data_IF_925918206068
#
_entry.id   IF_925918206068
#
_cell.length_a   1.000
_cell.length_b   1.000
_cell.length_c   1.000
_cell.angle_alpha   90.00
_cell.angle_beta   90.00
_cell.angle_gamma   90.00
#
_symmetry.space_group_name_H-M   'P 1'
#
loop_
_entity.id
_entity.type
_entity.pdbx_description
1 polymer ?
#
# COMPACT_ATOMS: atom_id res chain seq x y z
N UNK A 1 29.89 44.52 -7.99
CA UNK A 1 30.98 43.97 -8.69
C UNK A 1 32.36 43.72 -8.09
N UNK A 2 32.88 44.30 -6.85
CA UNK A 2 33.97 43.55 -6.24
C UNK A 2 33.22 41.82 -5.85
N UNK A 3 32.13 41.89 -4.94
CA UNK A 3 31.80 40.88 -4.39
C UNK A 3 31.49 39.83 -5.66
N UNK A 4 30.43 40.39 -6.75
CA UNK A 4 30.51 39.51 -7.90
C UNK A 4 31.78 38.99 -8.49
N UNK A 5 32.78 39.12 -7.92
CA UNK A 5 34.16 38.75 -9.21
C UNK A 5 35.03 38.06 -7.88
N UNK A 6 35.07 38.17 -6.51
CA UNK A 6 36.00 37.75 -5.14
C UNK A 6 35.19 36.52 -5.03
N UNK A 7 34.29 36.11 -4.60
CA UNK A 7 33.30 34.85 -4.01
C UNK A 7 34.08 35.00 -2.57
N UNK A 8 34.66 36.14 -2.00
CA UNK A 8 35.42 35.99 -0.99
C UNK A 8 34.50 36.42 0.14
N UNK A 9 34.23 35.56 1.28
CA UNK A 9 32.76 36.06 2.40
C UNK A 9 33.88 36.86 3.72
N UNK A 10 34.99 37.14 3.04
CA UNK A 10 36.03 38.03 4.24
C UNK A 10 36.78 39.14 3.55
N UNK A 11 36.43 40.47 3.69
CA UNK A 11 37.64 41.32 3.17
C UNK A 11 37.66 42.80 3.70
N UNK A 12 38.71 43.67 3.30
CA UNK A 12 39.08 44.86 4.09
C UNK A 12 38.52 45.87 2.90
N UNK A 13 37.74 47.21 2.97
CA UNK A 13 37.36 47.90 2.44
C UNK A 13 37.94 49.41 3.29
N UNK A 14 38.65 50.62 2.81
CA UNK A 14 39.53 51.22 2.92
C UNK A 14 38.36 52.47 2.59
N UNK A 15 37.77 53.52 2.94
CA UNK A 15 36.98 54.44 2.48
C UNK A 15 37.95 55.75 1.82
N UNK A 16 38.77 55.70 2.85
CA UNK A 16 40.04 56.90 2.32
C UNK A 16 40.23 56.29 0.97
N UNK A 17 40.52 55.30 0.17
CA UNK A 17 41.02 55.09 -0.93
C UNK A 17 40.21 54.71 -1.76
N UNK A 18 38.80 54.07 -1.54
CA UNK A 18 37.90 53.46 -1.91
C UNK A 18 38.37 52.65 -2.59
N UNK A 19 39.18 51.58 -1.66
CA UNK A 19 39.52 50.44 -2.42
C UNK A 19 39.14 49.04 -1.41
N UNK A 20 38.70 47.71 -2.30
CA UNK A 20 38.35 46.73 -1.37
C UNK A 20 39.69 45.85 -1.77
N UNK A 21 40.28 45.04 -0.36
CA UNK A 21 41.52 44.13 -0.34
C UNK A 21 41.16 42.96 0.29
N UNK A 22 41.54 42.37 -0.34
CA UNK A 22 41.74 40.59 0.07
C UNK A 22 42.60 40.80 1.44
N UNK A 23 41.59 39.92 2.12
CA UNK A 23 42.71 39.44 3.38
C UNK A 23 44.34 39.38 3.11
N UNK A 24 44.26 38.25 2.30
CA UNK A 24 46.16 37.88 1.27
C UNK A 24 46.89 39.08 1.23
N UNK A 25 46.01 39.92 1.09
CA UNK A 25 46.99 41.72 0.61
C UNK A 25 47.42 42.75 2.18
N UNK A 26 47.08 41.52 3.07
CA UNK A 26 46.96 43.03 3.72
C UNK A 26 47.46 42.28 5.15
N UNK A 27 47.53 40.97 5.57
CA UNK A 27 47.82 39.90 6.42
C UNK A 27 48.82 38.85 6.22
N UNK A 28 49.95 39.02 6.37
CA UNK A 28 51.39 38.47 6.28
C UNK A 28 51.11 37.31 7.37
N UNK A 29 51.25 36.36 7.49
CA UNK A 29 51.37 35.55 8.07
C UNK A 29 53.32 35.01 8.73
N UNK A 30 54.08 35.38 7.97
CA UNK A 30 55.02 34.89 8.58
C UNK A 30 55.82 36.44 9.34
N UNK A 31 54.99 37.52 8.64
CA UNK A 31 55.96 38.34 10.00
C UNK A 31 54.78 39.27 10.50
N UNK A 32 53.88 38.77 11.40
CA UNK A 32 52.55 39.08 12.12
C UNK A 32 53.00 40.66 12.81
N UNK A 33 54.35 41.23 12.92
CA UNK A 33 54.84 42.72 13.24
C UNK A 33 54.35 44.00 12.32
N UNK A 34 54.13 43.15 10.87
CA UNK A 34 53.97 43.99 10.05
C UNK A 34 52.41 44.26 9.22
N UNK A 35 51.44 43.54 10.14
CA UNK A 35 50.29 43.33 9.85
C UNK A 35 49.87 44.92 10.38
N UNK A 36 49.01 45.65 9.43
CA UNK A 36 48.60 46.62 9.57
C UNK A 36 48.99 48.17 10.77
N UNK A 37 50.45 48.28 9.86
CA UNK A 37 51.26 49.08 10.61
C UNK A 37 51.30 50.57 10.25
N UNK A 38 50.67 50.64 9.02
CA UNK A 38 50.49 51.74 8.30
C UNK A 38 49.14 52.30 7.76
N UNK A 39 48.38 51.43 8.52
CA UNK A 39 46.52 51.30 7.90
C UNK A 39 45.74 52.09 9.39
N UNK A 40 45.43 53.08 8.76
CA UNK A 40 44.44 54.27 9.32
C UNK A 40 43.03 53.29 9.56
N UNK A 41 42.64 52.80 11.28
CA UNK A 41 42.27 52.01 11.10
C UNK A 41 40.43 53.08 11.73
N UNK A 42 40.62 53.77 11.11
CA UNK A 42 39.55 55.29 10.89
C UNK A 42 38.29 54.80 10.06
N UNK A 43 39.52 54.48 9.08
CA UNK A 43 38.52 54.73 7.56
C UNK A 43 39.04 53.00 6.37
N UNK A 44 39.37 52.07 7.94
CA UNK A 44 39.01 51.18 7.21
C UNK A 44 37.75 50.27 7.66
N UNK A 45 37.45 49.43 7.55
CA UNK A 45 35.87 48.51 7.14
C UNK A 45 36.45 46.94 7.04
N UNK A 46 36.34 46.21 8.36
CA UNK A 46 36.49 44.42 8.25
C UNK A 46 35.20 44.34 8.09
N UNK A 47 35.36 43.62 6.30
CA UNK A 47 33.68 43.58 5.85
C UNK A 47 33.35 42.02 6.25
N UNK A 48 32.34 41.28 5.84
CA UNK A 48 32.21 40.16 6.26
C UNK A 48 30.75 39.61 5.40
N UNK A 49 30.70 38.99 4.44
CA UNK A 49 29.28 38.59 4.05
C UNK A 49 28.45 37.66 4.44
N UNK A 50 27.78 38.07 5.45
CA UNK A 50 26.83 37.20 6.11
C UNK A 50 25.17 36.11 5.50
N UNK A 51 25.27 35.72 5.41
CA UNK A 51 23.86 34.46 4.36
C UNK A 51 22.94 34.06 5.72
N UNK A 52 23.09 34.69 6.73
CA UNK A 52 22.07 34.19 8.10
C UNK A 52 20.85 35.43 7.58
N UNK A 53 19.25 34.70 7.69
CA UNK A 53 18.63 35.35 7.93
C UNK A 53 18.10 35.91 8.92
N UNK A 54 18.81 35.83 10.47
CA UNK A 54 18.05 36.84 11.39
C UNK A 54 18.88 37.83 11.70
N UNK A 55 18.41 38.71 12.39
CA UNK A 55 18.34 39.82 12.87
C UNK A 55 20.40 40.22 13.15
N UNK A 56 20.51 38.99 13.90
CA UNK A 56 21.74 39.37 14.43
C UNK A 56 23.09 38.59 13.68
N UNK A 57 24.53 38.88 13.49
CA UNK A 57 24.90 38.22 12.92
C UNK A 57 25.46 36.71 13.28
N UNK A 58 25.70 36.37 11.90
CA UNK A 58 26.11 34.71 12.01
C UNK A 58 27.51 34.74 12.75
N UNK A 59 27.80 33.11 13.68
CA UNK A 59 28.62 33.04 14.36
C UNK A 59 29.73 32.81 13.37
N UNK A 60 30.07 32.58 12.06
CA UNK A 60 30.91 33.13 11.49
C UNK A 60 31.89 33.99 11.36
N UNK A 61 31.29 35.47 11.73
CA UNK A 61 32.11 36.37 12.64
C UNK A 61 32.72 35.97 13.45
N UNK A 62 32.40 35.39 14.54
CA UNK A 62 33.24 35.41 15.42
C UNK A 62 34.85 34.23 14.99
N UNK A 63 34.64 33.77 14.20
CA UNK A 63 35.80 32.51 13.83
C UNK A 63 36.64 34.23 12.82
N UNK A 64 35.91 34.42 12.32
CA UNK A 64 37.24 35.60 11.53
C UNK A 64 38.01 37.00 12.26
N UNK A 65 36.89 37.52 13.28
CA UNK A 65 36.79 38.50 14.66
C UNK A 65 38.56 37.48 15.44
N UNK A 66 38.59 36.12 15.34
CA UNK A 66 39.44 35.20 16.27
C UNK A 66 40.45 35.60 15.33
N UNK A 67 40.49 35.38 14.09
CA UNK A 67 41.09 34.82 13.15
C UNK A 67 42.32 36.12 12.98
N UNK A 68 41.62 37.58 12.97
CA UNK A 68 41.89 38.77 13.13
C UNK A 68 42.72 39.50 14.36
N UNK A 69 42.12 38.69 15.49
CA UNK A 69 43.07 39.59 16.77
C UNK A 69 44.42 37.86 16.81
N UNK A 70 44.57 36.95 16.24
CA UNK A 70 45.29 36.04 16.44
C UNK A 70 46.50 36.82 15.35
N UNK A 71 46.21 37.06 13.82
CA UNK A 71 46.92 37.39 13.16
C UNK A 71 47.29 39.02 13.24
N UNK A 72 46.44 39.81 13.60
CA UNK A 72 46.93 41.30 13.90
C UNK A 72 47.06 41.90 15.50
N UNK A 73 47.82 41.33 16.24
CA UNK A 73 48.12 41.77 17.55
C UNK A 73 47.89 43.01 17.92
N UNK A 74 48.40 44.42 16.90
CA UNK A 74 48.06 45.62 16.93
C UNK A 74 47.19 46.00 17.29
N UNK A 75 46.00 45.38 16.85
CA UNK A 75 44.74 45.70 16.68
C UNK A 75 44.05 45.18 18.59
N UNK A 76 44.55 44.79 19.04
CA UNK A 76 44.04 44.15 20.29
C UNK A 76 43.90 45.63 21.16
N UNK A 77 42.75 45.87 21.81
CA UNK A 77 42.55 47.22 22.60
C UNK A 77 42.49 48.30 22.04
N UNK A 78 41.94 47.97 20.49
CA UNK A 78 41.70 49.21 19.69
C UNK A 78 40.42 49.09 19.13
N UNK A 79 39.77 50.09 18.96
CA UNK A 79 38.17 50.20 17.66
C UNK A 79 38.13 49.59 16.54
N UNK A 80 37.76 48.61 16.13
CA UNK A 80 37.88 48.45 14.79
C UNK A 80 36.18 48.52 14.44
N UNK A 81 36.39 49.19 12.85
CA UNK A 81 34.62 49.23 12.05
C UNK A 81 34.68 48.11 11.46
N UNK A 82 33.18 47.18 11.83
CA UNK A 82 33.03 46.21 11.01
C UNK A 82 31.59 46.42 9.84
N UNK A 83 31.66 45.37 9.07
CA UNK A 83 30.47 45.63 8.21
C UNK A 83 30.24 44.30 7.82
N UNK A 84 28.42 43.89 8.52
CA UNK A 84 28.23 42.28 8.31
C UNK A 84 27.38 42.61 7.30
N UNK A 85 27.51 42.60 5.45
CA UNK A 85 26.40 42.55 4.14
C UNK A 85 25.84 41.35 4.30
N UNK A 86 23.95 41.78 4.65
CA UNK A 86 23.76 40.66 4.06
C UNK A 86 23.31 40.85 2.51
N UNK A 87 21.86 40.25 2.34
CA UNK A 87 21.43 39.54 0.93
C UNK A 87 20.68 40.55 0.29
N UNK A 88 20.38 41.94 1.51
CA UNK A 88 19.70 42.95 1.02
C UNK A 88 20.74 44.38 2.18
N UNK A 89 20.82 45.36 1.08
CA UNK A 89 21.52 46.33 1.97
C UNK A 89 20.78 46.44 3.24
N UNK A 90 19.56 47.08 3.14
CA UNK A 90 18.47 47.60 4.19
C UNK A 90 18.85 46.50 5.41
N UNK A 91 19.18 45.32 5.21
CA UNK A 91 19.09 44.39 6.27
C UNK A 91 20.74 44.24 6.91
N UNK A 92 21.92 44.73 6.06
CA UNK A 92 23.29 44.86 6.77
C UNK A 92 23.48 46.13 7.44
N UNK A 93 24.44 45.23 8.89
CA UNK A 93 24.90 45.76 9.63
C UNK A 93 26.11 46.60 9.47
N UNK A 94 26.60 47.63 10.24
CA UNK A 94 27.50 48.21 10.65
C UNK A 94 27.54 48.92 12.35
N UNK A 95 29.04 47.84 12.82
CA UNK A 95 29.04 48.18 13.89
C UNK A 95 30.58 48.45 14.16
N UNK A 96 30.87 49.00 15.27
CA UNK A 96 32.59 49.25 15.85
C UNK A 96 32.49 48.58 16.97
N UNK A 97 33.67 47.42 17.04
CA UNK A 97 33.83 46.82 18.08
C UNK A 97 35.47 47.05 18.68
N UNK A 98 35.43 46.47 20.36
CA UNK A 98 36.87 46.85 20.63
C UNK A 98 37.27 45.60 20.79
N UNK A 99 38.49 44.91 20.56
CA UNK A 99 38.83 43.61 20.17
C UNK A 99 39.71 43.46 21.80
N UNK A 100 39.36 43.13 22.72
CA UNK A 100 40.12 43.16 24.21
C UNK A 100 40.98 42.09 23.78
N UNK A 101 42.15 42.48 24.87
CA UNK A 101 43.21 41.54 24.91
C UNK A 101 43.55 40.35 26.16
N UNK A 102 43.06 39.29 24.98
CA UNK A 102 42.73 37.75 25.82
C UNK A 102 44.07 36.66 25.12
N UNK A 103 44.55 35.99 26.25
CA UNK A 103 45.18 35.13 26.24
C UNK A 103 44.51 34.13 25.40
N UNK A 104 43.98 34.13 24.32
CA UNK A 104 43.69 33.20 23.20
C UNK A 104 44.08 31.78 23.17
N UNK A 105 44.04 31.28 24.53
CA UNK A 105 43.73 29.85 24.58
C UNK A 105 43.14 28.37 23.93
N UNK A 106 44.27 28.68 22.76
CA UNK A 106 43.45 27.25 21.80
C UNK A 106 43.06 26.03 22.08
N UNK A 107 44.04 26.17 23.23
CA UNK A 107 44.36 24.36 24.04
C UNK A 107 42.42 23.95 24.30
N UNK A 108 41.43 25.30 24.93
CA UNK A 108 39.82 24.58 24.95
C UNK A 108 39.11 26.04 24.19
N UNK A 109 39.30 26.30 23.06
CA UNK A 109 38.25 26.84 22.23
C UNK A 109 36.27 26.11 22.70
N UNK A 110 35.98 27.34 22.83
CA UNK A 110 34.29 27.35 22.78
C UNK A 110 33.77 27.05 21.95
N UNK A 111 33.38 25.98 21.37
CA UNK A 111 32.98 25.52 20.38
C UNK A 111 31.27 26.14 20.46
N UNK A 112 30.68 26.07 18.93
CA UNK A 112 29.32 26.70 18.60
C UNK A 112 28.81 26.42 17.59
N UNK A 113 27.66 25.64 17.26
CA UNK A 113 27.26 25.56 15.46
C UNK A 113 26.21 24.50 15.72
N UNK A 114 26.05 23.42 16.71
CA UNK A 114 24.76 22.63 17.01
C UNK A 114 23.54 23.60 16.43
N UNK A 115 23.21 22.84 15.25
CA UNK A 115 21.39 23.54 15.08
C UNK A 115 20.65 23.06 15.74
N UNK A 116 20.02 23.77 16.15
CA UNK A 116 18.59 23.45 17.44
C UNK A 116 17.75 22.94 16.20
N UNK A 117 16.86 21.83 16.92
CA UNK A 117 15.62 21.42 16.54
C UNK A 117 14.84 21.75 17.31
N UNK A 118 13.61 22.42 17.45
CA UNK A 118 12.98 23.40 18.06
C UNK A 118 12.93 23.98 20.02
N UNK A 119 14.35 24.43 19.27
CA UNK A 119 15.03 25.33 20.21
C UNK A 119 16.09 24.55 21.25
N UNK A 120 16.03 23.70 21.10
CA UNK A 120 16.96 22.23 21.60
C UNK A 120 18.19 21.59 20.95
N UNK A 121 19.47 21.40 21.34
CA UNK A 121 20.21 21.07 20.93
C UNK A 121 20.39 19.09 20.69
N UNK A 122 19.42 19.12 20.06
CA UNK A 122 18.97 17.45 19.99
C UNK A 122 19.04 17.24 18.36
N UNK A 123 19.71 15.82 17.71
CA UNK A 123 19.35 15.37 16.50
C UNK A 123 17.77 15.01 15.51
N UNK A 124 17.77 15.47 14.46
CA UNK A 124 16.93 15.53 13.65
C UNK A 124 16.57 14.39 13.34
N UNK A 125 15.56 13.48 13.56
CA UNK A 125 15.56 12.20 12.50
C UNK A 125 13.92 12.36 11.89
N UNK A 126 14.01 11.81 10.59
CA UNK A 126 12.88 11.65 9.99
C UNK A 126 12.82 10.37 9.27
N UNK A 127 11.78 10.13 9.04
CA UNK A 127 11.20 8.29 8.33
C UNK A 127 10.93 8.67 7.28
N UNK A 128 12.04 8.32 6.44
CA UNK A 128 12.12 8.14 4.57
C UNK A 128 11.13 6.87 3.90
N UNK A 129 10.87 6.21 5.11
CA UNK A 129 10.49 4.55 4.57
C UNK A 129 9.04 4.83 3.79
N UNK A 130 8.67 6.27 3.92
CA UNK A 130 7.42 6.53 2.76
C UNK A 130 7.77 6.64 1.29
N UNK A 131 9.06 6.51 0.94
CA UNK A 131 9.23 7.26 -0.47
C UNK A 131 10.78 6.43 -0.59
N UNK A 132 11.11 5.93 0.23
CA UNK A 132 12.71 5.37 0.12
C UNK A 132 12.50 3.45 0.21
N UNK A 133 11.45 3.29 1.33
CA UNK A 133 10.69 1.63 1.16
C UNK A 133 10.91 1.49 -0.06
N UNK A 134 11.12 0.68 -0.51
CA UNK A 134 11.03 -0.42 -2.21
C UNK A 134 9.35 -1.07 -1.74
N UNK A 135 8.88 -1.66 -0.81
CA UNK A 135 7.86 -2.43 -0.38
C UNK A 135 6.48 -1.14 -0.32
N UNK A 136 6.95 -0.57 0.11
CA UNK A 136 6.03 0.86 0.16
C UNK A 136 5.55 1.06 -0.99
N UNK A 137 6.61 1.52 -1.80
CA UNK A 137 6.31 2.45 -3.06
C UNK A 137 5.58 0.89 -4.07
N UNK A 138 5.81 0.20 -4.04
CA UNK A 138 5.14 -0.93 -4.55
C UNK A 138 3.91 -1.03 -4.12
N UNK A 139 3.14 -1.01 -2.99
CA UNK A 139 2.03 -0.83 -2.65
C UNK A 139 1.64 0.72 -3.13
N UNK A 140 1.93 1.52 -3.20
CA UNK A 140 1.54 2.36 -3.45
C UNK A 140 1.05 2.93 -5.09
N UNK A 141 1.99 2.27 -5.47
CA UNK A 141 1.85 2.27 -7.51
C UNK A 141 0.94 1.24 -7.79
N UNK A 142 1.13 0.10 -7.04
CA UNK A 142 -0.24 -0.90 -7.42
C UNK A 142 -1.55 -0.07 -6.88
N UNK A 143 -1.83 0.19 -5.93
CA UNK A 143 -3.09 1.01 -5.59
C UNK A 143 -3.74 2.48 -6.01
N UNK A 144 -2.36 2.97 -6.62
CA UNK A 144 -2.70 4.32 -7.29
C UNK A 144 -3.79 4.03 -8.63
N UNK A 145 -3.83 2.83 -8.83
CA UNK A 145 -4.91 2.76 -10.35
C UNK A 145 -5.93 2.73 -9.58
N UNK A 146 -6.32 2.21 -8.43
CA UNK A 146 -7.48 2.13 -8.17
C UNK A 146 -7.73 3.52 -7.44
N UNK A 147 -7.08 4.05 -6.76
CA UNK A 147 -7.42 5.47 -5.99
C UNK A 147 -7.68 6.22 -7.37
N UNK A 148 -7.18 6.19 -8.59
CA UNK A 148 -7.55 6.87 -9.88
C UNK A 148 -8.85 7.04 -10.29
N UNK A 149 -9.31 5.59 -10.24
CA UNK A 149 -10.54 5.14 -10.70
C UNK A 149 -11.78 5.59 -9.11
N UNK A 150 -11.28 5.70 -8.43
CA UNK A 150 -11.97 6.06 -7.48
C UNK A 150 -12.31 8.03 -7.35
N UNK A 151 -11.25 8.69 -7.58
CA UNK A 151 -10.99 10.21 -8.03
C UNK A 151 -11.82 10.33 -9.20
N UNK A 152 -11.63 9.99 -10.25
CA UNK A 152 -11.48 10.25 -11.68
C UNK A 152 -13.43 9.67 -11.94
N UNK A 153 -13.96 8.29 -11.29
CA UNK A 153 -14.85 7.71 -11.90
C UNK A 153 -15.97 7.58 -11.13
N UNK A 154 -15.43 7.19 -9.77
CA UNK A 154 -16.55 6.85 -8.73
C UNK A 154 -16.49 7.51 -7.32
N UNK A 155 -16.38 8.32 -6.98
CA UNK A 155 -16.00 8.68 -6.04
C UNK A 155 -15.95 8.33 -4.10
N UNK A 156 -17.60 7.52 -4.45
CA UNK A 156 -18.10 7.03 -3.85
C UNK A 156 -17.70 5.35 -3.31
N UNK A 157 -16.78 5.17 -4.26
CA UNK A 157 -15.49 3.50 -4.50
C UNK A 157 -15.14 3.69 -2.74
N UNK A 158 -15.72 2.54 -2.30
CA UNK A 158 -14.46 2.34 -0.85
C UNK A 158 -13.78 1.25 -1.33
N UNK A 159 -12.48 1.47 -1.27
CA UNK A 159 -11.36 1.08 -1.64
C UNK A 159 -10.86 -0.34 -0.31
N UNK A 160 -11.36 0.82 0.63
CA UNK A 160 -10.32 0.68 1.78
C UNK A 160 -11.49 -1.02 2.44
N UNK A 161 -12.55 -1.74 2.26
CA UNK A 161 -13.63 -2.28 2.53
C UNK A 161 -13.34 -3.17 1.07
N UNK A 162 -12.67 -3.36 0.73
CA UNK A 162 -12.43 -4.36 -0.53
C UNK A 162 -10.92 -5.28 0.22
N UNK A 163 -10.01 -4.69 0.21
CA UNK A 163 -8.40 -4.12 0.64
C UNK A 163 -8.64 -5.44 2.10
N UNK A 164 -9.64 -4.34 3.20
CA UNK A 164 -9.26 -5.59 4.84
C UNK A 164 -10.28 -6.60 4.87
N UNK A 165 -11.06 -6.92 3.68
CA UNK A 165 -12.41 -8.40 3.67
C UNK A 165 -11.21 -9.16 3.24
N UNK A 166 -11.80 -10.07 4.26
CA UNK A 166 -11.00 -11.62 4.07
C UNK A 166 -11.92 -12.70 3.45
N UNK A 167 -10.98 -13.40 1.96
CA UNK A 167 -11.47 -14.27 0.75
C UNK A 167 -10.74 -15.47 1.50
N UNK A 168 -11.76 -16.22 1.68
CA UNK A 168 -11.85 -17.52 2.01
C UNK A 168 -11.88 -18.46 -0.19
N UNK A 169 -11.08 -19.20 -0.42
CA UNK A 169 -11.03 -19.38 -1.64
C UNK A 169 -11.16 -21.14 -1.54
N UNK A 170 -12.22 -21.60 -1.83
CA UNK A 170 -12.58 -23.25 -1.90
C UNK A 170 -12.29 -23.66 -3.26
N UNK A 171 -11.37 -24.18 -3.73
CA UNK A 171 -10.74 -24.57 -5.15
C UNK A 171 -9.41 -23.73 -4.98
N UNK A 172 -8.21 -24.11 -5.75
CA UNK A 172 -7.25 -22.96 -6.04
C UNK A 172 -6.73 -23.99 -8.16
N UNK A 173 -7.90 -24.43 -8.61
CA UNK A 173 -7.71 -25.02 -9.92
C UNK A 173 -8.12 -23.18 -11.14
N UNK A 174 -8.61 -23.59 -12.14
CA UNK A 174 -9.00 -23.01 -12.73
C UNK A 174 -9.73 -21.01 -12.58
N UNK A 175 -10.87 -21.17 -11.61
CA UNK A 175 -11.63 -20.97 -11.04
C UNK A 175 -10.82 -19.85 -10.27
N UNK A 176 -10.22 -21.04 -8.90
CA UNK A 176 -9.62 -20.33 -8.00
C UNK A 176 -8.47 -19.30 -8.26
N UNK A 177 -7.51 -19.41 -9.15
CA UNK A 177 -6.34 -18.95 -9.82
C UNK A 177 -6.62 -17.42 -10.34
N UNK A 178 -7.77 -17.38 -11.31
CA UNK A 178 -8.81 -16.68 -11.59
C UNK A 178 -9.19 -15.91 -10.61
N UNK A 179 -10.31 -15.79 -9.69
CA UNK A 179 -10.60 -15.40 -8.60
C UNK A 179 -10.12 -14.87 -7.98
N UNK A 180 -8.51 -15.29 -7.84
CA UNK A 180 -7.61 -14.87 -7.11
C UNK A 180 -6.79 -13.63 -7.35
N UNK A 181 -6.60 -13.52 -9.10
CA UNK A 181 -5.95 -12.74 -9.47
C UNK A 181 -6.64 -11.00 -10.21
N UNK A 182 -7.98 -11.15 -10.01
CA UNK A 182 -9.00 -10.67 -10.32
C UNK A 182 -9.09 -9.90 -8.75
N UNK A 183 -9.57 -10.29 -7.47
CA UNK A 183 -8.95 -9.77 -6.65
C UNK A 183 -7.97 -8.78 -5.91
N UNK A 184 -7.06 -9.74 -6.41
CA UNK A 184 -5.37 -9.11 -6.44
C UNK A 184 -5.23 -7.58 -7.25
N UNK A 185 -6.15 -7.61 -8.12
CA UNK A 185 -6.36 -6.36 -8.89
C UNK A 185 -7.16 -5.56 -8.30
N UNK A 186 -8.32 -5.68 -7.41
CA UNK A 186 -9.26 -4.80 -7.12
C UNK A 186 -8.56 -4.66 -5.13
N UNK A 187 -7.40 -4.93 -5.54
CA UNK A 187 -6.35 -4.49 -3.75
C UNK A 187 -6.58 -5.26 -3.23
N UNK A 188 -7.54 -6.47 -2.90
CA UNK A 188 -7.47 -7.39 -1.82
C UNK A 188 -6.27 -7.80 -0.95
N UNK A 189 -5.98 -7.83 0.18
CA UNK A 189 -4.80 -7.84 1.01
C UNK A 189 -4.74 -9.40 1.50
N UNK A 190 -5.99 -10.19 1.62
CA UNK A 190 -6.26 -11.31 2.59
C UNK A 190 -7.31 -12.38 1.59
N UNK A 191 -6.30 -13.35 0.90
CA UNK A 191 -6.71 -14.30 0.10
C UNK A 191 -6.14 -15.89 0.98
N UNK A 192 -7.17 -16.39 0.66
CA UNK A 192 -6.61 -17.79 2.02
C UNK A 192 -6.98 -18.68 0.84
N UNK A 193 -6.68 -19.68 0.15
CA UNK A 193 -6.71 -21.34 -0.91
C UNK A 193 -6.92 -22.42 0.44
N UNK A 194 -7.96 -22.96 -0.33
CA UNK A 194 -8.18 -24.64 0.12
C UNK A 194 -8.73 -25.20 -1.17
N UNK A 195 -7.41 -26.48 -1.11
CA UNK A 195 -7.36 -27.33 -2.50
C UNK A 195 -6.51 -28.32 -1.63
N UNK A 196 -6.49 -29.50 -1.99
CA UNK A 196 -6.30 -31.41 -1.40
C UNK A 196 -5.14 -31.10 -2.67
N UNK A 197 -5.51 -31.26 -3.49
CA UNK A 197 -4.93 -31.40 -4.74
C UNK A 197 -3.61 -31.04 -5.38
N UNK A 198 -2.90 -31.63 -6.23
CA UNK A 198 -1.06 -31.25 -6.52
C UNK A 198 -1.23 -30.57 -7.80
N UNK A 199 -0.48 -29.71 -8.25
CA UNK A 199 -0.31 -29.04 -9.50
C UNK A 199 0.25 -30.67 -10.44
N UNK A 200 -0.85 -30.43 -11.64
CA UNK A 200 0.10 -31.58 -12.64
C UNK A 200 0.16 -30.93 -13.80
N UNK A 201 1.12 -31.90 -15.12
CA UNK A 201 1.58 -31.01 -16.29
C UNK A 201 0.88 -30.35 -16.98
N UNK A 202 -0.70 -30.70 -16.96
CA UNK A 202 -2.15 -29.91 -17.75
C UNK A 202 -2.04 -28.36 -17.41
N UNK A 203 -2.08 -28.13 -15.78
CA UNK A 203 -2.82 -27.20 -15.02
C UNK A 203 -2.20 -25.72 -15.58
N UNK A 204 -0.64 -25.97 -16.00
CA UNK A 204 -0.05 -24.18 -16.15
C UNK A 204 -0.46 -23.28 -16.97
N UNK A 205 -1.06 -24.45 -18.34
CA UNK A 205 -1.67 -23.76 -19.10
C UNK A 205 -3.44 -23.29 -18.95
N UNK A 206 -3.41 -23.41 -18.08
CA UNK A 206 -5.88 -22.99 -17.06
C UNK A 206 -5.13 -22.46 -15.93
N UNK A 207 -4.58 -22.81 -15.62
CA UNK A 207 -4.85 -22.04 -13.90
C UNK A 207 -3.63 -21.46 -13.23
N UNK A 208 -3.81 -20.10 -14.16
CA UNK A 208 -2.96 -18.92 -14.09
C UNK A 208 -1.96 -18.39 -12.59
N UNK A 209 -1.55 -19.32 -11.62
CA UNK A 209 -0.84 -19.04 -10.83
C UNK A 209 0.32 -20.16 -11.10
N UNK A 210 0.08 -21.36 -11.40
CA UNK A 210 1.41 -22.39 -11.70
C UNK A 210 2.18 -22.11 -12.86
N UNK A 211 3.34 -22.89 -12.75
CA UNK A 211 4.25 -22.91 -13.60
C UNK A 211 4.74 -24.38 -13.79
N UNK A 212 5.14 -24.95 -14.84
CA UNK A 212 6.04 -25.61 -15.13
C UNK A 212 6.58 -26.60 -14.29
N UNK A 213 7.63 -25.74 -13.62
CA UNK A 213 8.13 -26.63 -12.56
C UNK A 213 7.35 -26.67 -11.34
N UNK A 214 5.98 -26.14 -10.68
CA UNK A 214 5.79 -26.46 -9.81
C UNK A 214 4.72 -28.00 -10.00
N UNK A 215 4.25 -28.17 -11.10
CA UNK A 215 3.62 -29.04 -11.63
C UNK A 215 4.87 -30.28 -11.77
N UNK A 216 6.47 -30.66 -12.32
CA UNK A 216 7.48 -31.51 -12.05
C UNK A 216 7.30 -31.82 -11.01
N UNK A 217 7.70 -30.89 -9.72
CA UNK A 217 7.57 -31.22 -7.96
C UNK A 217 6.35 -31.84 -7.54
N UNK A 218 5.32 -31.33 -8.66
CA UNK A 218 3.65 -31.75 -8.42
C UNK A 218 3.85 -31.50 -6.51
N UNK A 219 3.80 -29.78 -6.45
CA UNK A 219 3.81 -29.01 -5.47
C UNK A 219 2.65 -29.32 -5.05
N UNK A 220 1.94 -29.01 -4.07
CA UNK A 220 0.24 -29.02 -3.26
C UNK A 220 -0.28 -27.19 -3.79
N UNK A 221 -1.67 -27.35 -4.71
CA UNK A 221 -1.63 -26.57 -5.21
C UNK A 221 -2.34 -25.09 -3.75
N UNK A 222 -3.10 -25.17 -3.42
CA UNK A 222 -3.33 -24.47 -2.27
C UNK A 222 -1.92 -23.85 -1.80
N UNK A 223 -1.07 -24.00 -1.09
CA UNK A 223 0.03 -24.25 -0.72
C UNK A 223 0.98 -22.65 -1.48
N UNK A 224 1.01 -23.43 -2.80
CA UNK A 224 1.79 -22.83 -4.09
C UNK A 224 1.17 -21.82 -4.49
N UNK A 225 0.11 -21.65 -4.65
CA UNK A 225 -0.80 -20.42 -5.28
C UNK A 225 -0.99 -19.21 -3.99
N UNK A 226 -0.62 -19.69 -3.22
CA UNK A 226 -0.81 -18.75 -1.89
C UNK A 226 0.47 -18.09 -2.01
N UNK A 227 1.77 -18.94 -2.22
CA UNK A 227 3.56 -18.66 -2.38
C UNK A 227 3.23 -17.76 -3.60
N UNK A 228 2.93 -18.08 -4.98
CA UNK A 228 2.87 -17.51 -6.16
C UNK A 228 1.53 -15.91 -6.16
N UNK A 229 0.77 -15.69 -5.16
CA UNK A 229 0.04 -14.52 -5.19
C UNK A 229 1.32 -13.96 -4.24
N UNK A 230 1.82 -13.92 -3.37
CA UNK A 230 3.11 -13.47 -2.41
C UNK A 230 4.23 -12.64 -3.12
N UNK A 231 4.58 -13.78 -4.65
CA UNK A 231 5.45 -13.17 -5.68
C UNK A 231 5.16 -11.92 -6.54
N UNK A 232 3.55 -12.36 -6.68
CA UNK A 232 3.50 -10.86 -7.59
C UNK A 232 2.95 -9.89 -7.00
N UNK A 233 2.33 -9.98 -5.10
CA UNK A 233 2.29 -9.07 -5.10
C UNK A 233 3.02 -9.48 -3.40
N UNK A 234 3.67 -8.83 -2.93
CA UNK A 234 4.80 -8.99 -1.89
C UNK A 234 4.09 -8.32 -0.50
N UNK A 235 3.57 -8.00 -0.24
CA UNK A 235 2.56 -7.27 1.25
C UNK A 235 1.24 -8.08 1.45
N UNK A 236 0.96 -9.01 0.05
CA UNK A 236 -0.54 -9.96 0.28
C UNK A 236 -0.16 -10.84 1.69
N UNK A 237 -1.02 -10.83 2.30
CA UNK A 237 -1.71 -11.59 3.29
C UNK A 237 -2.20 -13.02 2.83
N UNK A 238 -1.50 -13.93 2.36
CA UNK A 238 -2.19 -14.88 1.39
C UNK A 238 -1.45 -16.07 2.31
N UNK A 239 -2.14 -17.52 2.08
CA UNK A 239 -1.90 -18.21 2.54
C UNK A 239 -3.03 -19.54 1.96
N UNK A 240 -2.69 -20.75 2.09
CA UNK A 240 -3.08 -21.99 1.57
C UNK A 240 -2.65 -23.39 2.24
N UNK A 241 -4.27 -23.95 2.53
CA UNK A 241 -4.48 -24.92 3.21
C UNK A 241 -4.58 -26.38 2.40
N UNK A 242 -4.00 -27.43 2.84
CA UNK A 242 -3.93 -28.78 1.64
C UNK A 242 -5.68 -29.30 2.82
N UNK A 243 -6.91 -29.16 2.41
CA UNK A 243 -8.00 -30.00 3.00
C UNK A 243 -8.81 -30.83 2.33
N UNK A 244 -9.51 -31.53 2.60
CA UNK A 244 -9.72 -32.56 1.87
C UNK A 244 -11.43 -32.14 2.35
N UNK A 245 -12.26 -31.71 1.22
CA UNK A 245 -13.48 -31.24 1.70
C UNK A 245 -14.52 -32.68 1.24
N UNK A 246 -15.14 -32.79 2.92
CA UNK A 246 -16.35 -34.96 2.66
C UNK A 246 -16.96 -34.10 1.76
N UNK A 247 -17.26 -34.73 0.66
CA UNK A 247 -18.44 -35.35 -0.26
C UNK A 247 -19.91 -36.09 0.20
N UNK A 248 -20.96 -35.11 0.39
CA UNK A 248 -21.85 -36.43 0.26
C UNK A 248 -21.92 -37.80 -0.51
N UNK A 249 -22.54 -38.47 -0.09
CA UNK A 249 -22.87 -39.80 -0.59
C UNK A 249 -21.26 -40.65 -0.78
N UNK A 250 -20.43 -40.26 -0.32
CA UNK A 250 -19.24 -41.02 -0.31
C UNK A 250 -18.70 -41.43 1.19
N UNK A 251 -18.60 -42.65 1.25
CA UNK A 251 -18.86 -43.72 2.53
C UNK A 251 -17.65 -43.02 3.66
N UNK A 252 -16.99 -42.49 4.46
CA UNK A 252 -15.93 -42.74 4.90
C UNK A 252 -15.92 -44.06 6.44
N UNK A 253 -14.23 -44.69 5.79
CA UNK A 253 -14.36 -45.56 6.19
C UNK A 253 -13.71 -45.09 8.32
N UNK A 254 -13.74 -46.42 8.99
CA UNK A 254 -13.42 -45.91 10.49
C UNK A 254 -12.09 -45.24 10.06
N UNK A 255 -11.06 -45.88 9.74
CA UNK A 255 -9.80 -45.08 9.70
C UNK A 255 -9.61 -43.51 9.46
N UNK A 256 -10.49 -43.37 8.50
CA UNK A 256 -10.42 -42.31 7.86
C UNK A 256 -11.23 -40.70 8.36
N UNK A 257 -12.03 -41.64 9.33
CA UNK A 257 -12.83 -40.50 10.57
C UNK A 257 -12.51 -39.19 11.43
N UNK A 258 -11.30 -39.73 11.90
CA UNK A 258 -10.23 -38.70 12.69
C UNK A 258 -9.51 -37.38 11.78
N UNK A 259 -8.99 -38.24 10.61
CA UNK A 259 -8.79 -37.07 9.21
C UNK A 259 -9.83 -36.09 9.48
N UNK A 260 -11.05 -37.07 8.62
CA UNK A 260 -12.23 -36.27 8.07
C UNK A 260 -12.96 -35.18 9.03
N UNK A 261 -12.56 -35.53 10.37
CA UNK A 261 -13.43 -34.52 11.65
C UNK A 261 -12.32 -33.58 11.36
N UNK A 262 -11.04 -33.95 11.24
CA UNK A 262 -9.76 -32.93 12.05
C UNK A 262 -10.11 -31.58 10.73
N UNK A 263 -10.07 -31.99 9.09
CA UNK A 263 -10.48 -31.52 7.89
C UNK A 263 -11.83 -30.73 8.07
N UNK A 264 -12.83 -31.33 9.01
CA UNK A 264 -14.10 -30.64 9.03
C UNK A 264 -14.00 -29.16 10.17
N UNK A 265 -13.35 -29.30 11.12
CA UNK A 265 -13.24 -28.44 12.39
C UNK A 265 -12.41 -27.50 11.43
N UNK A 266 -10.76 -27.89 10.73
CA UNK A 266 -10.14 -26.65 10.29
C UNK A 266 -10.93 -26.09 8.89
N UNK A 267 -11.86 -26.73 8.27
CA UNK A 267 -12.89 -25.64 7.30
C UNK A 267 -13.54 -25.24 8.05
N UNK A 268 -14.28 -25.06 9.40
CA UNK A 268 -15.46 -24.25 10.04
C UNK A 268 -14.38 -23.38 10.73
N UNK A 269 -13.64 -23.46 11.19
CA UNK A 269 -12.82 -22.53 11.59
C UNK A 269 -12.14 -20.96 10.60
N UNK A 270 -11.74 -21.67 9.26
CA UNK A 270 -11.71 -21.05 8.09
C UNK A 270 -12.75 -20.60 7.39
N UNK A 271 -13.97 -20.80 7.69
CA UNK A 271 -15.13 -20.26 7.22
C UNK A 271 -15.75 -19.39 8.00
N UNK A 272 -15.39 -19.70 9.47
CA UNK A 272 -15.57 -18.08 10.09
C UNK A 272 -14.85 -16.86 10.60
N UNK A 273 -13.32 -17.56 10.20
CA UNK A 273 -12.17 -16.42 10.21
C UNK A 273 -12.75 -15.49 8.75
N UNK A 274 -13.34 -15.45 7.62
CA UNK A 274 -13.03 -15.10 6.91
C UNK A 274 -15.05 -14.50 6.06
N UNK A 275 -15.12 -13.53 5.31
CA UNK A 275 -15.97 -12.81 5.21
C UNK A 275 -16.73 -13.25 4.41
N UNK A 276 -15.79 -13.18 3.12
CA UNK A 276 -16.52 -13.88 1.65
C UNK A 276 -15.89 -15.29 1.30
N UNK A 277 -16.69 -16.03 1.19
CA UNK A 277 -16.51 -17.25 0.46
C UNK A 277 -16.75 -17.38 -0.69
N UNK A 278 -15.81 -18.45 -1.77
CA UNK A 278 -16.19 -18.08 -2.78
C UNK A 278 -15.62 -19.82 -3.33
N UNK A 279 -16.98 -20.65 -3.42
CA UNK A 279 -17.39 -22.17 -3.80
C UNK A 279 -16.99 -22.55 -5.52
N UNK A 280 -15.23 -22.74 -5.09
CA UNK A 280 -14.58 -22.95 -6.92
C UNK A 280 -14.37 -23.94 -6.78
N UNK A 281 -15.07 -25.14 -6.28
CA UNK A 281 -14.50 -26.44 -6.53
C UNK A 281 -15.11 -27.36 -7.65
N UNK A 282 -15.04 -28.38 -7.99
CA UNK A 282 -14.87 -29.08 -9.13
C UNK A 282 -16.31 -29.94 -9.00
N UNK A 283 -16.90 -30.40 -8.17
CA UNK A 283 -18.21 -31.12 -8.07
C UNK A 283 -19.17 -30.18 -7.29
N UNK A 284 -20.17 -30.67 -7.63
CA UNK A 284 -21.53 -30.43 -6.64
C UNK A 284 -21.68 -30.91 -5.29
N UNK A 285 -21.07 -32.02 -5.05
CA UNK A 285 -21.05 -32.67 -4.04
C UNK A 285 -20.02 -31.66 -2.83
N UNK A 286 -19.16 -31.06 -3.41
CA UNK A 286 -17.94 -30.63 -2.84
C UNK A 286 -18.26 -29.45 -2.11
N UNK A 287 -19.49 -28.56 -2.64
CA UNK A 287 -20.11 -27.16 -2.38
C UNK A 287 -20.77 -27.11 -1.53
N UNK A 288 -21.57 -28.50 -0.94
CA UNK A 288 -22.50 -28.76 0.34
C UNK A 288 -22.19 -28.45 1.57
N UNK A 289 -21.18 -29.22 1.85
CA UNK A 289 -20.59 -28.49 3.40
C UNK A 289 -20.66 -26.94 3.08
N UNK A 290 -19.63 -26.48 2.40
CA UNK A 290 -19.67 -24.95 2.96
C UNK A 290 -20.26 -24.01 2.48
N UNK A 291 -21.24 -24.90 1.38
CA UNK A 291 -22.90 -23.88 1.67
C UNK A 291 -23.30 -24.15 2.82
N UNK A 292 -23.69 -24.95 3.46
CA UNK A 292 -24.32 -24.84 4.44
C UNK A 292 -23.44 -24.13 5.68
N UNK A 293 -22.39 -24.38 5.86
CA UNK A 293 -21.18 -23.71 6.77
C UNK A 293 -21.39 -22.25 6.62
N UNK A 294 -21.99 -21.58 5.50
CA UNK A 294 -21.77 -20.56 4.62
C UNK A 294 -23.65 -19.42 5.19
N UNK A 295 -24.12 -20.84 5.37
CA UNK A 295 -25.29 -20.14 5.78
C UNK A 295 -25.28 -20.44 7.20
N UNK A 296 -24.63 -21.04 7.92
CA UNK A 296 -24.83 -21.36 9.12
C UNK A 296 -24.10 -19.92 9.78
N UNK A 297 -23.05 -19.65 9.08
CA UNK A 297 -22.50 -18.98 9.98
C UNK A 297 -22.45 -17.31 8.97
N UNK A 298 -23.80 -17.31 8.37
CA UNK A 298 -23.87 -15.60 8.08
C UNK A 298 -23.04 -15.07 7.06
N UNK A 299 -22.12 -16.07 6.71
CA UNK A 299 -21.31 -15.24 5.74
C UNK A 299 -21.99 -15.33 4.45
N UNK A 300 -20.84 -14.26 3.55
CA UNK A 300 -21.15 -14.14 1.97
C UNK A 300 -20.90 -15.23 1.25
N UNK A 301 -21.60 -15.97 0.68
CA UNK A 301 -21.26 -17.04 -0.06
C UNK A 301 -21.25 -16.88 -1.74
N UNK A 302 -20.36 -17.02 -2.40
CA UNK A 302 -20.48 -16.72 -3.88
C UNK A 302 -20.01 -18.38 -4.62
N UNK A 303 -21.36 -19.22 -5.46
CA UNK A 303 -20.40 -19.88 -6.10
C UNK A 303 -20.54 -19.77 -7.62
N UNK A 304 -19.14 -20.45 -8.36
CA UNK A 304 -19.40 -20.02 -9.90
C UNK A 304 -19.08 -21.73 -9.82
N UNK A 305 -19.50 -21.82 -11.01
CA UNK A 305 -19.88 -23.17 -11.51
C UNK A 305 -19.21 -23.14 -13.45
N UNK A 306 -19.00 -24.14 -13.80
CA UNK A 306 -18.49 -24.29 -14.88
C UNK A 306 -19.13 -25.48 -16.06
N UNK A 307 -19.73 -25.51 -17.14
CA UNK A 307 -19.70 -26.34 -17.87
C UNK A 307 -18.71 -26.02 -19.00
N UNK A 308 -19.15 -27.18 -19.99
CA UNK A 308 -18.44 -26.77 -21.88
C UNK A 308 -18.30 -25.48 -22.26
N UNK A 309 -19.49 -24.74 -22.28
CA UNK A 309 -19.78 -23.52 -23.14
C UNK A 309 -20.04 -22.71 -22.33
N UNK A 310 -20.94 -22.88 -21.05
CA UNK A 310 -21.61 -21.85 -20.32
C UNK A 310 -21.19 -22.27 -18.96
N UNK A 311 -21.84 -20.85 -17.90
CA UNK A 311 -20.90 -20.85 -16.50
C UNK A 311 -22.01 -20.25 -15.89
N UNK A 312 -22.44 -20.65 -14.33
CA UNK A 312 -22.57 -19.90 -13.20
C UNK A 312 -22.25 -19.52 -12.33
N UNK A 313 -22.63 -18.09 -11.84
CA UNK A 313 -22.52 -16.88 -10.88
C UNK A 313 -23.52 -16.53 -9.89
N UNK A 314 -23.69 -17.37 -8.97
CA UNK A 314 -24.89 -16.76 -8.27
C UNK A 314 -24.17 -16.35 -6.51
N UNK A 315 -24.75 -15.58 -6.00
CA UNK A 315 -24.22 -15.54 -4.49
C UNK A 315 -25.65 -15.71 -3.21
N UNK A 316 -25.14 -16.60 -2.61
CA UNK A 316 -26.28 -17.27 -2.10
C UNK A 316 -26.78 -16.31 -0.79
N UNK A 317 -28.31 -16.73 -0.24
CA UNK A 317 -29.09 -15.74 0.63
C UNK A 317 -28.33 -15.80 1.88
N UNK A 318 -29.13 -14.74 2.74
CA UNK A 318 -28.61 -14.67 4.21
C UNK A 318 -30.06 -14.64 4.79
N UNK A 319 -30.22 -15.66 5.80
CA UNK A 319 -31.66 -15.49 6.32
C UNK A 319 -31.22 -14.64 7.52
N UNK A 320 -32.70 -13.60 7.68
CA UNK A 320 -32.18 -12.39 8.83
C UNK A 320 -33.87 -12.71 9.27
N UNK A 321 -33.56 -12.40 10.78
CA UNK A 321 -35.02 -12.66 11.63
C UNK A 321 -36.52 -11.58 10.95
N UNK A 322 -36.09 -10.48 10.54
CA UNK A 322 -36.52 -9.42 9.81
C UNK A 322 -37.32 -9.70 8.31
N UNK A 323 -38.39 -10.13 8.60
CA UNK A 323 -38.93 -10.60 7.19
C UNK A 323 -39.42 -9.31 6.39
N UNK A 324 -38.93 -8.86 5.62
CA UNK A 324 -39.15 -7.66 4.71
C UNK A 324 -40.35 -8.85 3.34
N UNK A 325 -41.41 -8.03 3.46
CA UNK A 325 -42.22 -8.79 1.98
C UNK A 325 -41.39 -8.58 0.70
N UNK A 326 -41.24 -9.04 -0.58
CA UNK A 326 -41.14 -8.39 -1.66
C UNK A 326 -42.25 -7.41 -2.02
N UNK A 327 -41.58 -6.61 -3.06
CA UNK A 327 -42.24 -5.16 -3.75
C UNK A 327 -42.17 -5.94 -5.04
N UNK A 328 -43.40 -5.73 -6.05
CA UNK A 328 -43.31 -5.78 -7.40
C UNK A 328 -43.10 -4.47 -7.37
N UNK A 329 -41.78 -4.19 -8.66
CA UNK A 329 -41.59 -2.89 -9.04
C UNK A 329 -42.38 -3.60 -11.04
N UNK A 330 -42.91 -2.39 -11.41
CA UNK A 330 -43.13 -2.34 -13.42
C UNK A 330 -42.14 -3.56 -14.13
N UNK A 331 -42.71 -4.99 -13.93
CA UNK A 331 -42.41 -6.01 -14.54
C UNK A 331 -40.99 -6.83 -13.80
N UNK A 332 -40.48 -6.53 -12.72
CA UNK A 332 -39.63 -6.74 -12.03
C UNK A 332 -40.28 -7.54 -10.69
N UNK A 333 -39.87 -9.00 -10.22
CA UNK A 333 -40.10 -8.97 -8.40
C UNK A 333 -38.61 -8.82 -7.53
N UNK A 334 -39.06 -8.21 -7.05
CA UNK A 334 -37.85 -7.36 -6.01
C UNK A 334 -38.03 -8.62 -5.19
N UNK A 335 -36.69 -9.50 -5.05
CA UNK A 335 -36.23 -10.18 -4.28
C UNK A 335 -35.49 -9.83 -3.10
N UNK A 336 -35.58 -9.62 -1.70
CA UNK A 336 -35.18 -9.32 -0.58
C UNK A 336 -33.68 -10.01 -0.85
N UNK A 337 -32.77 -9.49 0.03
CA UNK A 337 -31.29 -11.01 0.24
C UNK A 337 -31.40 -11.87 0.61
N UNK A 338 -32.42 -11.69 1.69
CA UNK A 338 -32.72 -12.71 2.89
C UNK A 338 -34.28 -14.13 2.25
N UNK A 339 -34.38 -13.79 1.17
CA UNK A 339 -35.10 -14.73 0.61
C UNK A 339 -34.44 -15.53 -0.84
N UNK A 340 -33.39 -14.92 -1.20
CA UNK A 340 -32.62 -15.79 -1.68
C UNK A 340 -32.10 -17.28 -1.38
N UNK A 341 -32.50 -18.03 -2.68
CA UNK A 341 -32.10 -19.33 -2.24
C UNK A 341 -30.33 -19.40 -2.60
N UNK A 342 -29.72 -20.94 -2.12
CA UNK A 342 -28.85 -20.66 -2.18
C UNK A 342 -28.63 -22.02 -3.43
N UNK A 343 -27.11 -22.58 -3.96
CA UNK A 343 -26.97 -23.26 -5.06
C UNK A 343 -28.04 -24.25 -5.14
N UNK A 344 -28.30 -25.07 -3.71
CA UNK A 344 -28.81 -26.30 -3.76
C UNK A 344 -30.61 -26.14 -3.52
N UNK A 345 -31.01 -24.47 -4.00
CA UNK A 345 -32.42 -24.47 -3.59
C UNK A 345 -33.08 -24.23 -4.86
N UNK A 346 -33.00 -24.64 -5.77
CA UNK A 346 -33.92 -25.06 -7.29
C UNK A 346 -33.14 -26.56 -7.04
N UNK A 347 -32.83 -27.22 -6.52
CA UNK A 347 -32.67 -28.65 -6.83
C UNK A 347 -33.75 -29.24 -6.18
N UNK A 348 -33.92 -30.57 -7.36
CA UNK A 348 -35.09 -31.54 -6.97
C UNK A 348 -34.24 -32.81 -6.39
N UNK A 349 -33.02 -32.74 -6.01
CA UNK A 349 -32.59 -34.33 -5.87
C UNK A 349 -31.77 -33.50 -4.93
N UNK A 350 -31.31 -34.63 -3.48
CA UNK A 350 -30.53 -34.31 -2.91
C UNK A 350 -28.81 -34.67 -3.62
N UNK A 351 -27.91 -34.04 -2.94
CA UNK A 351 -26.55 -34.29 -3.38
C UNK A 351 -25.99 -35.27 -3.14
N UNK A 352 -25.85 -36.32 -4.05
CA UNK A 352 -25.26 -37.92 -3.76
C UNK A 352 -24.54 -37.97 -4.62
N UNK A 353 -23.56 -39.53 -5.08
CA UNK A 353 -22.91 -39.34 -5.68
C UNK A 353 -22.76 -39.74 -6.95
N UNK A 354 -22.63 -38.49 -7.75
CA UNK A 354 -22.63 -38.45 -9.34
C UNK A 354 -21.53 -38.38 -10.31
N UNK A 355 -20.46 -39.02 -9.43
CA UNK A 355 -19.27 -39.66 -9.90
C UNK A 355 -19.54 -40.41 -10.79
N UNK A 356 -20.91 -40.82 -10.80
CA UNK A 356 -21.54 -42.26 -11.54
C UNK A 356 -22.11 -41.60 -12.83
N UNK A 357 -22.81 -40.36 -12.39
CA UNK A 357 -23.94 -39.52 -13.63
C UNK A 357 -23.35 -38.41 -13.74
N UNK A 358 -22.88 -38.21 -15.40
CA UNK A 358 -22.69 -36.81 -15.70
C UNK A 358 -23.45 -35.63 -15.76
N UNK A 359 -23.23 -34.36 -15.18
CA UNK A 359 -23.83 -33.46 -15.14
C UNK A 359 -22.99 -32.01 -14.85
N UNK A 360 -23.40 -31.05 -15.33
CA UNK A 360 -23.02 -29.64 -15.99
C UNK A 360 -21.02 -29.48 -15.20
N UNK A 361 -21.73 -29.66 -13.82
CA UNK A 361 -20.19 -29.34 -13.30
C UNK A 361 -18.64 -30.27 -13.20
N UNK A 362 -18.96 -32.04 -13.18
CA UNK A 362 -18.28 -32.69 -13.73
C UNK A 362 -17.14 -32.33 -15.19
N UNK A 363 -17.03 -31.52 -16.40
CA UNK A 363 -16.15 -31.03 -17.03
C UNK A 363 -14.84 -29.73 -16.69
N UNK A 364 -14.73 -29.79 -15.40
CA UNK A 364 -13.68 -28.65 -15.38
C UNK A 364 -12.37 -28.68 -15.95
N UNK A 365 -12.29 -29.84 -16.50
CA UNK A 365 -11.12 -30.21 -17.11
C UNK A 365 -11.43 -29.82 -18.62
N UNK A 366 -12.85 -30.45 -18.99
CA UNK A 366 -13.51 -29.93 -20.30
C UNK A 366 -14.11 -29.26 -21.07
N UNK A 367 -13.66 -27.71 -20.71
CA UNK A 367 -14.01 -26.50 -20.27
C UNK A 367 -13.78 -25.71 -21.77
N UNK A 368 -14.40 -24.46 -22.41
CA UNK A 368 -13.93 -23.66 -23.03
C UNK A 368 -12.97 -23.07 -22.20
N UNK A 369 -11.36 -22.81 -22.54
CA UNK A 369 -10.41 -22.43 -21.99
C UNK A 369 -10.67 -20.76 -21.30
N UNK A 370 -11.28 -19.78 -21.82
CA UNK A 370 -11.91 -18.58 -22.01
C UNK A 370 -13.08 -18.46 -21.23
N UNK A 371 -13.93 -19.57 -21.02
CA UNK A 371 -15.37 -19.42 -20.22
C UNK A 371 -14.98 -19.61 -18.82
N UNK A 372 -14.11 -19.92 -17.89
CA UNK A 372 -13.33 -19.78 -16.69
C UNK A 372 -12.47 -18.13 -16.21
N UNK A 373 -12.38 -17.56 -17.01
CA UNK A 373 -12.25 -16.27 -16.48
C UNK A 373 -13.30 -15.03 -17.12
N UNK A 374 -13.94 -15.39 -17.57
CA UNK A 374 -15.73 -14.72 -17.56
C UNK A 374 -15.87 -15.12 -16.59
N UNK A 375 -16.38 -16.03 -16.10
CA UNK A 375 -17.09 -16.69 -14.78
C UNK A 375 -16.13 -16.14 -13.34
N UNK A 376 -15.07 -16.47 -13.66
CA UNK A 376 -14.25 -15.70 -11.99
C UNK A 376 -14.50 -13.92 -12.44
N UNK A 377 -14.51 -13.22 -13.14
CA UNK A 377 -14.34 -11.90 -13.37
C UNK A 377 -15.46 -11.39 -13.14
N UNK A 378 -16.72 -11.93 -13.23
CA UNK A 378 -17.80 -11.65 -12.89
C UNK A 378 -18.33 -12.24 -11.33
N UNK A 379 -17.71 -12.92 -10.94
CA UNK A 379 -17.74 -13.53 -9.07
C UNK A 379 -17.10 -12.86 -8.93
N UNK A 380 -16.07 -11.90 -8.99
CA UNK A 380 -15.74 -10.69 -8.60
C UNK A 380 -16.20 -9.76 -8.49
N UNK A 381 -16.53 -9.31 -9.91
CA UNK A 381 -17.51 -7.87 -10.21
C UNK A 381 -18.63 -7.90 -9.17
N UNK A 382 -19.10 -9.32 -9.13
CA UNK A 382 -20.25 -9.00 -8.60
C UNK A 382 -19.98 -8.74 -6.95
N UNK A 383 -19.11 -9.57 -6.03
CA UNK A 383 -18.79 -9.30 -4.68
C UNK A 383 -18.25 -8.15 -5.04
N UNK A 384 -17.60 -7.40 -5.62
CA UNK A 384 -17.18 -6.02 -4.80
C UNK A 384 -18.74 -5.33 -5.22
N UNK A 385 -19.14 -5.28 -5.98
CA UNK A 385 -20.44 -4.40 -6.55
C UNK A 385 -21.60 -4.71 -5.07
N UNK A 386 -21.16 -5.65 -4.47
CA UNK A 386 -21.83 -6.24 -2.91
C UNK A 386 -21.34 -5.90 -2.15
N UNK A 387 -19.81 -5.75 -1.57
CA UNK A 387 -19.41 -5.07 -0.62
C UNK A 387 -19.73 -3.48 -0.28
N UNK A 388 -19.91 -2.83 -1.60
CA UNK A 388 -20.08 -1.88 -2.26
C UNK A 388 -21.18 -0.93 -1.74
N UNK A 389 -22.43 -2.20 -1.69
CA UNK A 389 -24.17 -1.93 -0.94
C UNK A 389 -24.04 -1.31 0.28
N UNK A 390 -24.78 -0.52 0.28
CA UNK A 390 -24.91 -0.43 2.03
C UNK A 390 -25.93 -1.69 2.80
N UNK A 391 -26.44 -2.80 2.20
CA UNK A 391 -27.06 -3.84 3.15
C UNK A 391 -26.52 -4.90 2.47
N UNK A 392 -25.01 -4.62 1.84
CA UNK A 392 -24.09 -6.18 1.48
C UNK A 392 -24.85 -6.93 1.17
N UNK A 393 -24.89 -8.49 1.63
CA UNK A 393 -25.26 -9.49 1.70
C UNK A 393 -26.67 -9.51 1.65
N UNK A 394 -27.45 -8.51 1.97
CA UNK A 394 -28.95 -8.61 2.47
C UNK A 394 -29.52 -7.63 1.25
N UNK A 395 -28.78 -7.01 0.39
CA UNK A 395 -29.03 -6.09 -1.16
C UNK A 395 -29.94 -7.28 -1.80
N UNK A 396 -30.74 -6.51 -1.90
CA UNK A 396 -32.00 -6.61 -3.07
C UNK A 396 -31.41 -7.21 -4.16
N UNK A 397 -32.42 -8.06 -5.04
CA UNK A 397 -32.15 -8.84 -6.27
C UNK A 397 -33.58 -8.81 -7.02
N UNK A 398 -33.23 -8.00 -8.06
CA UNK A 398 -33.90 -7.90 -9.42
C UNK A 398 -34.16 -9.08 -10.12
N UNK A 399 -35.17 -10.06 -9.99
CA UNK A 399 -36.01 -10.99 -11.03
C UNK A 399 -37.27 -10.47 -11.86
N UNK A 400 -36.91 -11.10 -13.45
CA UNK A 400 -37.81 -11.12 -14.60
C UNK A 400 -38.70 -12.19 -14.46
N UNK A 401 -40.37 -12.31 -14.57
CA UNK A 401 -40.72 -13.90 -14.84
C UNK A 401 -40.72 -14.30 -15.49
N UNK A 402 -39.77 -14.67 -16.32
CA UNK A 402 -39.39 -15.91 -17.29
C UNK A 402 -38.12 -16.05 -17.04
N UNK A 403 -37.00 -15.66 -16.80
CA UNK A 403 -35.78 -16.38 -16.85
C UNK A 403 -35.27 -16.17 -15.30
N UNK A 404 -34.25 -17.69 -15.02
CA UNK A 404 -34.13 -17.71 -13.53
C UNK A 404 -33.12 -16.63 -13.60
N UNK A 405 -32.15 -17.00 -11.90
CA UNK A 405 -31.59 -15.54 -11.33
C UNK A 405 -29.87 -15.94 -12.35
N UNK A 406 -30.40 -14.60 -13.42
CA UNK A 406 -28.91 -14.66 -14.20
C UNK A 406 -28.62 -13.35 -14.60
N UNK A 407 -27.69 -12.73 -13.95
CA UNK A 407 -27.33 -11.05 -14.09
C UNK A 407 -26.95 -11.10 -15.42
N UNK A 408 -28.35 -10.54 -15.80
CA UNK A 408 -28.60 -9.44 -17.03
C UNK A 408 -27.22 -8.19 -16.37
N UNK A 409 -26.41 -7.75 -17.03
CA UNK A 409 -25.87 -6.02 -17.11
C UNK A 409 -26.97 -5.19 -16.45
N UNK A 410 -26.50 -4.95 -15.11
CA UNK A 410 -26.97 -3.81 -14.23
C UNK A 410 -26.20 -2.94 -14.58
N UNK A 411 -25.99 -2.22 -15.51
CA UNK A 411 -25.85 -0.34 -15.96
C UNK A 411 -24.88 -0.77 -14.32
N UNK A 412 -23.51 -0.85 -14.33
CA UNK A 412 -22.62 -0.28 -12.61
C UNK A 412 -22.87 1.20 -12.19
N UNK A 413 -22.89 2.04 -13.24
CA UNK A 413 -23.31 3.02 -12.59
C UNK A 413 -24.68 3.47 -12.02
N UNK A 414 -25.53 2.56 -12.02
CA UNK A 414 -27.01 2.87 -11.42
C UNK A 414 -26.63 1.94 -9.94
N UNK A 415 -25.89 1.38 -9.18
CA UNK A 415 -25.59 1.03 -8.30
C UNK A 415 -25.04 1.76 -7.64
N UNK A 416 -23.85 2.73 -8.19
CA UNK A 416 -23.08 3.67 -6.59
C UNK A 416 -23.76 4.83 -6.73
N UNK A 417 -25.18 5.71 -7.41
CA UNK A 417 -25.90 6.41 -6.93
C UNK A 417 -27.07 6.35 -6.21
N UNK A 418 -27.41 4.85 -5.31
CA UNK A 418 -28.01 5.11 -4.74
C UNK A 418 -27.70 4.70 -3.05
#
# INVERSE_FOLDING_TARGET
MFLEKSNELFFVYNSKESRFYRLSEIINHEDLSKNLKSVDLNYTFFCCTDLCFDKDPSWLLRQFLGYIAMSCPQITQKTINCICLKNNVASSIVFTLEIQSTDLNLEKPLWVGWETNNGRLIPRSVDMSKIMDPLKMVEKSINLNLTLMKWRLVPNLNLDIISTTKYLLLGAGTLGCGVARSLLAWGAQHITFVDYGNVSLSNPVRQNLYLYEDAIHRKPKAATAGERLRQIHPNIISSGYNIKIPMPGHPVGKLQEVETNSSINQLKELVKQHDVIFLLTDSRESRWLPTLLGAFYKKMVITVALGFDTFLVIRHGSKSENRVKPNLIKGFKEIPGTYLGCYFCNDIVAPGNSMKDRTLDQQCTVTRPAVSYIASSLAVELTISLLQHKHRMYSKSLTMRKIPLYMKFLNLRKFWKK
#
